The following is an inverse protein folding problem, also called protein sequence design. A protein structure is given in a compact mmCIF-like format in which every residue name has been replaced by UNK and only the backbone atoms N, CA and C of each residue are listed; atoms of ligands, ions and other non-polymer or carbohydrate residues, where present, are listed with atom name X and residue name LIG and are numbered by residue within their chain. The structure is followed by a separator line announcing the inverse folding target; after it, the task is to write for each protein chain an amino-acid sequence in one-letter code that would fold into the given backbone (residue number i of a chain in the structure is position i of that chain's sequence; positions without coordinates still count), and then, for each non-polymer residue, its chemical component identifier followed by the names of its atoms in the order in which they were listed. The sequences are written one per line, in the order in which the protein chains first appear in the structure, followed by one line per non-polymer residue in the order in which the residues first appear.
data_IF_520914504468
#
_entry.id   IF_520914504468
#
_cell.length_a   1.000
_cell.length_b   1.000
_cell.length_c   1.000
_cell.angle_alpha   90.00
_cell.angle_beta   90.00
_cell.angle_gamma   90.00
#
_symmetry.space_group_name_H-M   'P 1'
#
loop_
_entity.id
_entity.type
_entity.pdbx_description
1 polymer ?
#
# COMPACT_ATOMS: atom_id res chain seq x y z
N UNK A 1 20.42 -33.66 4.84
CA UNK A 1 19.47 -32.52 5.04
C UNK A 1 19.87 -31.54 6.31
N UNK A 2 20.23 -30.55 5.86
CA UNK A 2 20.07 -29.30 7.60
C UNK A 2 18.66 -29.28 8.05
N UNK A 3 18.95 -28.97 9.42
CA UNK A 3 17.46 -29.36 10.12
C UNK A 3 17.67 -28.34 10.13
N UNK A 4 15.94 -27.23 10.05
CA UNK A 4 15.48 -26.18 10.02
C UNK A 4 15.51 -25.65 12.11
N UNK A 5 16.37 -25.09 12.28
CA UNK A 5 16.79 -24.60 13.46
C UNK A 5 15.70 -23.63 13.57
N UNK A 6 14.31 -23.53 14.99
CA UNK A 6 13.93 -22.60 15.13
C UNK A 6 13.67 -22.18 16.87
N UNK A 7 13.10 -21.11 17.16
CA UNK A 7 13.05 -20.83 18.38
C UNK A 7 11.62 -20.12 18.81
N UNK A 8 10.84 -19.85 19.64
CA UNK A 8 9.75 -19.37 20.12
C UNK A 8 10.31 -18.06 20.96
N UNK A 9 9.32 -17.01 20.18
CA UNK A 9 10.15 -16.01 21.10
C UNK A 9 8.78 -15.22 22.08
N UNK A 10 9.10 -15.45 23.15
CA UNK A 10 7.86 -15.27 23.46
C UNK A 10 8.14 -13.24 24.67
N UNK A 11 8.11 -12.86 23.56
CA UNK A 11 7.94 -11.33 23.68
C UNK A 11 7.04 -10.89 25.01
N UNK A 12 7.48 -10.37 25.49
CA UNK A 12 6.42 -10.12 27.13
C UNK A 12 5.30 -9.07 26.52
N UNK A 13 3.86 -9.12 26.81
CA UNK A 13 2.85 -8.29 26.93
C UNK A 13 2.84 -6.83 27.35
N UNK A 14 3.40 -5.97 26.48
CA UNK A 14 3.06 -4.26 27.11
C UNK A 14 2.01 -4.12 26.97
N UNK A 15 1.08 -3.68 28.45
CA UNK A 15 0.33 -3.15 28.54
C UNK A 15 -0.16 -1.76 27.93
N UNK A 16 0.82 -1.30 27.21
CA UNK A 16 0.97 0.28 26.71
C UNK A 16 0.94 0.27 24.96
N UNK A 17 1.25 -0.85 24.56
CA UNK A 17 1.01 -0.99 22.88
C UNK A 17 -0.19 -0.50 22.21
N UNK A 18 -1.14 0.96 23.00
CA UNK A 18 -1.99 1.95 21.98
C UNK A 18 -1.06 2.25 20.60
N UNK A 19 -1.70 2.08 19.57
CA UNK A 19 -1.44 2.43 18.21
C UNK A 19 -3.04 3.45 17.45
N UNK A 20 -3.07 4.35 17.98
CA UNK A 20 -4.27 5.06 17.80
C UNK A 20 -4.63 4.88 16.26
N UNK A 21 -2.99 4.41 15.11
CA UNK A 21 -3.13 4.10 13.94
C UNK A 21 -3.80 2.78 13.64
N UNK A 22 -3.64 1.76 14.51
CA UNK A 22 -4.04 0.37 14.18
C UNK A 22 -5.44 0.22 14.96
N UNK A 23 -6.57 1.41 15.42
CA UNK A 23 -7.62 1.27 16.17
C UNK A 23 -8.59 1.09 15.19
N UNK A 24 -9.49 -0.09 15.88
CA UNK A 24 -10.86 -0.38 14.85
C UNK A 24 -11.40 0.30 13.87
N UNK A 25 -11.63 1.42 14.48
CA UNK A 25 -12.25 3.01 13.30
C UNK A 25 -11.33 3.17 12.48
N UNK A 26 -9.98 3.43 12.34
CA UNK A 26 -9.31 3.75 11.88
C UNK A 26 -9.24 2.47 10.57
N UNK A 27 -9.63 1.40 10.85
CA UNK A 27 -8.90 -0.42 10.48
C UNK A 27 -10.72 0.13 9.21
N UNK A 28 -11.24 0.32 10.07
CA UNK A 28 -12.89 0.78 9.53
C UNK A 28 -12.84 1.43 8.22
N UNK A 29 -12.16 2.29 8.38
CA UNK A 29 -12.32 3.57 7.41
C UNK A 29 -11.23 2.91 6.12
N UNK A 30 -10.18 2.59 6.28
CA UNK A 30 -9.62 1.60 5.36
C UNK A 30 -10.44 0.86 4.68
N UNK A 31 -11.07 -0.01 5.32
CA UNK A 31 -12.25 -0.93 4.32
C UNK A 31 -12.70 -0.59 3.68
N UNK A 32 -13.98 0.81 4.47
CA UNK A 32 -15.16 1.37 4.15
C UNK A 32 -14.10 2.05 2.52
N UNK A 33 -13.11 2.71 2.74
CA UNK A 33 -12.51 3.23 1.42
C UNK A 33 -12.05 2.82 0.20
N UNK A 34 -11.40 1.48 0.34
CA UNK A 34 -11.33 0.44 -0.56
C UNK A 34 -12.31 -0.37 -1.29
N UNK A 35 -13.28 -0.63 -0.63
CA UNK A 35 -14.93 -0.94 -0.59
C UNK A 35 -15.66 -0.12 -1.83
N UNK A 36 -15.22 1.00 -1.66
CA UNK A 36 -15.93 2.12 -2.06
C UNK A 36 -15.39 2.07 -3.92
N UNK A 37 -14.54 1.54 -4.32
CA UNK A 37 -13.72 1.50 -5.63
C UNK A 37 -14.46 0.74 -6.41
N UNK A 38 -14.76 0.67 -7.10
CA UNK A 38 -15.43 -0.12 -8.86
C UNK A 38 -14.84 -1.51 -8.63
N UNK A 39 -13.81 -1.51 -8.72
CA UNK A 39 -12.67 -2.66 -9.15
C UNK A 39 -12.63 -3.50 -7.95
N UNK A 40 -13.02 -3.60 -6.66
CA UNK A 40 -12.76 -3.67 -5.31
C UNK A 40 -13.66 -5.20 -5.44
N UNK A 41 -12.99 -5.99 -4.81
CA UNK A 41 -13.40 -7.70 -5.06
C UNK A 41 -12.71 -8.07 -3.57
N UNK A 42 -13.31 -9.05 -2.85
CA UNK A 42 -12.61 -10.12 -2.07
C UNK A 42 -11.96 -11.30 -2.82
N UNK A 43 -10.66 -11.17 -2.25
CA UNK A 43 -9.56 -11.98 -3.04
C UNK A 43 -10.08 -13.15 -2.33
N UNK A 44 -9.43 -14.53 -2.94
CA UNK A 44 -10.27 -15.91 -2.23
C UNK A 44 -9.56 -16.27 -1.11
N UNK A 45 -9.62 -17.25 -0.06
CA UNK A 45 -8.85 -17.48 0.66
C UNK A 45 -9.11 -19.31 0.48
N UNK A 46 -7.69 -19.98 0.20
CA UNK A 46 -7.59 -20.99 -0.45
C UNK A 46 -7.26 -21.89 0.71
N UNK A 47 -8.12 -23.22 0.53
CA UNK A 47 -7.71 -24.00 2.30
C UNK A 47 -6.64 -25.33 1.21
N UNK A 48 -5.43 -25.53 1.87
CA UNK A 48 -4.43 -26.05 0.97
C UNK A 48 -4.19 -27.22 1.51
N UNK A 49 -5.79 -28.07 1.85
CA UNK A 49 -5.60 -29.70 2.65
C UNK A 49 -4.65 -30.33 2.22
N UNK A 50 -4.10 -30.85 1.26
CA UNK A 50 -2.54 -31.79 0.54
C UNK A 50 -1.26 -30.90 1.15
N UNK A 51 -1.65 -29.88 1.12
CA UNK A 51 0.06 -29.01 1.66
C UNK A 51 0.15 -29.21 2.91
N UNK A 52 -0.92 -28.92 3.81
CA UNK A 52 -1.00 -29.05 5.28
C UNK A 52 -0.45 -30.89 5.31
N UNK A 53 -1.42 -31.78 5.26
CA UNK A 53 -1.36 -32.95 5.64
C UNK A 53 0.38 -33.22 5.31
N UNK A 54 0.94 -32.85 4.21
CA UNK A 54 1.80 -33.32 3.98
C UNK A 54 3.42 -32.85 4.71
N UNK A 55 3.09 -31.50 5.15
CA UNK A 55 3.80 -30.41 6.23
C UNK A 55 3.41 -31.09 7.63
N UNK A 56 2.31 -32.01 7.86
CA UNK A 56 2.09 -32.40 9.31
C UNK A 56 1.19 -31.53 10.15
N UNK A 57 0.99 -29.94 9.47
CA UNK A 57 -0.09 -28.90 9.84
C UNK A 57 -1.78 -29.79 10.11
N UNK A 58 -2.15 -29.06 10.87
CA UNK A 58 -3.60 -28.55 11.07
C UNK A 58 -4.59 -28.56 10.54
N UNK A 59 -3.97 -26.80 9.10
CA UNK A 59 -4.47 -27.02 8.44
C UNK A 59 -3.51 -25.49 7.46
N UNK A 60 -3.32 -25.31 6.33
CA UNK A 60 -2.70 -23.80 6.08
C UNK A 60 -3.53 -23.20 4.90
N UNK A 61 -4.13 -22.24 5.37
CA UNK A 61 -4.70 -21.12 3.95
C UNK A 61 -3.38 -20.17 3.26
N UNK A 62 -3.78 -19.90 1.88
CA UNK A 62 -3.43 -18.48 1.83
C UNK A 62 -4.28 -17.75 1.44
N UNK A 63 -3.98 -16.72 1.27
CA UNK A 63 -4.98 -15.29 1.08
C UNK A 63 -4.09 -14.51 -0.46
N UNK A 64 -4.79 -15.17 -1.86
CA UNK A 64 -4.54 -14.98 -2.68
C UNK A 64 -4.81 -13.64 -3.34
N UNK A 65 -3.70 -12.33 -2.98
CA UNK A 65 -4.28 -11.16 -3.68
C UNK A 65 -3.53 -11.37 -4.91
N UNK A 66 -3.28 -12.40 -5.51
CA UNK A 66 -3.13 -11.90 -7.10
C UNK A 66 -4.29 -11.67 -7.74
N UNK A 67 -5.98 -11.33 -7.20
CA UNK A 67 -6.79 -10.46 -7.90
C UNK A 67 -6.54 -9.24 -7.05
N UNK A 68 -5.95 -9.03 -6.23
CA UNK A 68 -6.19 -7.38 -5.80
C UNK A 68 -6.00 -6.46 -7.19
N UNK A 69 -6.79 -5.99 -7.51
CA UNK A 69 -7.57 -4.89 -8.40
C UNK A 69 -7.07 -4.96 -10.06
N UNK A 70 -6.20 -6.39 -9.81
CA UNK A 70 -6.13 -6.85 -11.55
C UNK A 70 -4.43 -6.57 -11.48
N UNK A 71 -4.13 -6.34 -10.34
CA UNK A 71 -2.64 -5.75 -9.88
C UNK A 71 -1.33 -6.95 -9.53
N UNK A 72 -2.20 -7.80 -9.70
CA UNK A 72 -1.51 -9.24 -8.97
C UNK A 72 -0.47 -8.98 -7.55
N UNK A 73 -0.97 -7.65 -6.83
CA UNK A 73 -0.25 -7.83 -6.16
C UNK A 73 -1.21 -6.55 -4.63
N UNK A 74 -0.83 -6.80 -3.19
CA UNK A 74 -1.74 -6.34 -2.48
C UNK A 74 -0.86 -4.78 -1.32
N UNK A 75 0.12 -4.50 -2.01
CA UNK A 75 0.65 -3.22 -1.84
C UNK A 75 -0.12 -1.76 -2.35
N UNK A 76 -1.16 -2.19 -3.44
CA UNK A 76 -2.14 -1.03 -4.02
C UNK A 76 -2.88 -0.27 -3.23
N UNK A 77 -3.19 -1.38 -1.62
CA UNK A 77 -3.92 -0.91 -0.33
C UNK A 77 -3.50 0.21 0.58
N UNK A 78 -2.60 -0.30 0.95
CA UNK A 78 -1.87 0.93 1.46
C UNK A 78 -1.16 2.56 0.73
N UNK A 79 -0.67 2.16 -0.70
CA UNK A 79 -0.63 3.53 -1.11
C UNK A 79 -1.62 4.27 -1.60
N UNK A 80 -2.68 3.50 -1.64
CA UNK A 80 -4.11 4.60 -2.19
C UNK A 80 -4.95 4.90 -0.91
N UNK A 81 -4.81 4.15 0.57
CA UNK A 81 -5.23 4.70 1.52
C UNK A 81 -4.40 5.92 1.97
N UNK A 82 -3.38 5.81 1.87
CA UNK A 82 -2.23 6.92 2.26
C UNK A 82 -2.16 8.40 1.44
N UNK A 83 -2.79 7.95 0.09
CA UNK A 83 -3.00 9.44 -0.77
C UNK A 83 -3.87 9.92 -0.28
N UNK A 84 -5.16 8.90 0.16
CA UNK A 84 -6.72 9.54 0.68
C UNK A 84 -6.51 10.30 1.38
N UNK A 85 -5.88 10.03 2.61
CA UNK A 85 -5.65 10.24 3.78
C UNK A 85 -4.28 11.72 3.53
N UNK A 86 -3.70 11.64 2.73
CA UNK A 86 -3.30 12.85 2.30
C UNK A 86 -3.71 14.25 1.91
N UNK A 87 -4.93 13.65 1.14
CA UNK A 87 -5.87 14.67 0.44
C UNK A 87 -7.07 14.44 1.35
N UNK A 88 -7.55 14.18 2.21
CA UNK A 88 -8.14 14.17 3.28
C UNK A 88 -7.34 15.55 4.55
N UNK A 89 -5.98 15.35 4.94
CA UNK A 89 -5.54 16.04 5.14
C UNK A 89 -5.34 17.46 4.82
N UNK A 90 -5.31 17.55 3.40
CA UNK A 90 -5.05 19.06 2.72
C UNK A 90 -6.26 19.81 2.28
N UNK A 91 -7.66 18.83 2.37
CA UNK A 91 -8.62 19.47 2.27
C UNK A 91 -9.27 19.41 3.76
N UNK A 92 -9.02 19.65 4.97
CA UNK A 92 -9.36 19.46 6.11
C UNK A 92 -10.60 18.22 6.46
N UNK A 93 -10.58 17.63 5.78
CA UNK A 93 -11.68 16.91 5.52
C UNK A 93 -11.07 15.36 6.54
N UNK A 94 -12.15 14.39 6.97
CA UNK A 94 -12.03 12.57 7.69
C UNK A 94 -11.82 12.09 6.15
N UNK A 95 -11.09 10.74 5.91
CA UNK A 95 -10.97 10.08 5.52
C UNK A 95 -12.21 9.73 4.82
N UNK A 96 -13.00 9.05 5.27
CA UNK A 96 -14.32 8.30 5.25
C UNK A 96 -15.65 9.37 4.70
N UNK A 97 -15.30 10.65 4.61
CA UNK A 97 -15.96 11.67 3.95
C UNK A 97 -14.93 11.57 2.18
N UNK A 98 -14.42 10.53 2.01
CA UNK A 98 -13.25 10.60 0.52
C UNK A 98 -13.24 9.56 0.39
N UNK A 99 -14.64 8.65 -0.26
CA UNK A 99 -14.45 7.63 -0.85
C UNK A 99 -14.71 7.62 -2.53
N UNK A 100 -13.98 6.85 -3.24
CA UNK A 100 -13.84 6.86 -4.37
C UNK A 100 -14.60 7.90 -5.15
N UNK A 101 -15.78 8.12 -5.36
CA UNK A 101 -16.42 8.82 -6.04
C UNK A 101 -16.64 10.49 -5.94
N UNK A 102 -15.86 10.50 -4.27
CA UNK A 102 -15.57 11.89 -3.76
C UNK A 102 -14.24 12.44 -4.16
N UNK A 103 -13.49 11.40 -4.03
CA UNK A 103 -11.79 11.50 -4.46
C UNK A 103 -11.92 12.12 -6.32
N UNK A 104 -12.87 11.28 -7.10
CA UNK A 104 -12.71 11.60 -8.33
C UNK A 104 -13.92 12.41 -8.72
N UNK A 105 -14.57 13.18 -7.95
CA UNK A 105 -15.11 14.34 -8.27
C UNK A 105 -15.04 16.00 -8.87
N UNK A 106 -15.00 16.42 -9.48
CA UNK A 106 -14.85 17.59 -10.20
C UNK A 106 -14.63 18.37 -9.20
N UNK A 107 -15.85 18.18 -8.13
CA UNK A 107 -15.74 19.63 -7.19
C UNK A 107 -14.49 19.09 -6.55
N UNK A 108 -13.99 18.10 -5.92
CA UNK A 108 -12.32 17.76 -4.87
C UNK A 108 -11.54 18.38 -5.98
N UNK A 109 -11.52 17.81 -7.14
CA UNK A 109 -10.74 18.50 -8.09
C UNK A 109 -10.17 19.62 -8.13
N UNK A 110 -11.13 20.63 -8.09
CA UNK A 110 -11.02 21.87 -8.14
C UNK A 110 -10.39 22.79 -6.62
N UNK A 111 -11.03 21.96 -5.26
CA UNK A 111 -10.62 21.89 -4.04
C UNK A 111 -9.16 21.97 -4.14
N UNK A 112 -8.89 20.95 -4.25
CA UNK A 112 -7.88 20.55 -3.95
C UNK A 112 -6.15 19.98 -5.22
N UNK A 113 -6.38 20.20 -6.15
CA UNK A 113 -5.83 20.21 -7.49
C UNK A 113 -5.33 19.18 -8.01
N UNK A 114 -4.22 19.23 -8.80
CA UNK A 114 -3.64 18.05 -9.45
C UNK A 114 -2.21 17.81 -8.35
N UNK A 115 -1.75 17.08 -7.52
CA UNK A 115 -0.33 16.52 -7.50
C UNK A 115 0.36 15.27 -8.01
N UNK A 116 1.72 15.82 -7.53
CA UNK A 116 2.41 14.66 -7.93
C UNK A 116 2.75 13.49 -7.20
N UNK A 117 2.70 12.34 -7.08
CA UNK A 117 3.17 11.28 -6.14
C UNK A 117 4.53 10.66 -6.54
N UNK A 118 5.70 10.72 -5.78
CA UNK A 118 6.50 10.11 -5.67
C UNK A 118 7.02 9.00 -5.37
N UNK A 119 7.82 7.73 -5.39
CA UNK A 119 8.61 6.75 -4.47
C UNK A 119 9.03 6.31 -5.71
N UNK A 120 10.16 5.26 -5.09
CA UNK A 120 11.08 4.64 -5.34
C UNK A 120 10.53 3.04 -4.84
N UNK A 121 10.88 2.23 -5.78
CA UNK A 121 10.41 0.52 -5.76
C UNK A 121 11.21 -0.15 -6.77
N UNK A 122 10.89 -1.07 -6.84
CA UNK A 122 11.76 -2.48 -6.68
C UNK A 122 10.54 -3.09 -8.00
N UNK A 123 9.17 -2.84 -7.56
CA UNK A 123 8.23 -3.45 -8.82
C UNK A 123 6.58 -2.77 -7.80
N UNK A 124 6.07 -3.59 -6.72
CA UNK A 124 4.65 -3.84 -6.49
C UNK A 124 4.09 -2.60 -6.12
N UNK A 125 5.30 -1.96 -4.61
CA UNK A 125 4.66 -0.93 -4.37
C UNK A 125 4.41 0.27 -5.29
N UNK A 126 5.13 0.97 -6.06
CA UNK A 126 4.81 1.88 -7.01
C UNK A 126 4.25 1.23 -8.46
N UNK A 127 4.29 0.21 -8.21
CA UNK A 127 2.77 -0.21 -9.46
C UNK A 127 1.62 -0.36 -8.79
N UNK A 128 1.46 -0.08 -7.33
CA UNK A 128 0.14 0.13 -6.69
C UNK A 128 0.12 2.09 -6.43
N UNK A 129 1.18 2.14 -6.32
CA UNK A 129 0.79 4.21 -5.79
C UNK A 129 0.89 4.75 -7.82
N UNK A 130 1.48 4.31 -8.66
CA UNK A 130 0.98 4.42 -9.83
C UNK A 130 -0.16 4.19 -10.36
N UNK A 131 -1.43 3.18 -10.29
CA UNK A 131 -2.52 2.46 -10.60
C UNK A 131 -3.40 3.95 -9.41
N UNK A 132 -3.03 3.71 -8.21
CA UNK A 132 -3.68 4.64 -7.61
C UNK A 132 -3.92 6.09 -7.82
N UNK A 133 -2.49 6.65 -7.93
CA UNK A 133 -2.79 8.08 -8.43
C UNK A 133 -3.75 8.30 -9.52
N UNK A 134 -3.32 7.07 -10.79
CA UNK A 134 -4.11 7.37 -12.26
C UNK A 134 -5.69 7.70 -11.87
N UNK A 135 -6.22 6.57 -10.81
CA UNK A 135 -7.31 6.07 -10.45
C UNK A 135 -7.99 7.48 -9.52
N UNK A 136 -7.19 7.88 -9.31
CA UNK A 136 -8.02 9.62 -8.36
C UNK A 136 -7.19 11.01 -9.25
N UNK A 137 -7.23 10.56 -10.31
CA UNK A 137 -6.87 11.84 -11.45
C UNK A 137 -5.37 12.41 -11.39
N UNK A 138 -4.58 12.12 -10.67
CA UNK A 138 -3.45 12.58 -9.93
C UNK A 138 -2.12 11.74 -10.69
N UNK A 139 -1.26 12.46 -10.56
CA UNK A 139 0.46 11.91 -11.52
C UNK A 139 0.74 11.23 -10.33
N UNK A 140 1.62 10.56 -10.83
CA UNK A 140 2.85 9.47 -10.03
C UNK A 140 4.33 9.64 -10.72
N UNK A 141 5.57 9.55 -10.00
CA UNK A 141 6.82 9.56 -10.85
C UNK A 141 7.16 8.19 -9.75
N UNK A 142 7.76 7.56 -10.57
CA UNK A 142 8.46 6.52 -9.80
C UNK A 142 9.66 6.04 -10.79
N UNK A 143 10.71 6.03 -9.15
CA UNK A 143 11.88 5.43 -9.69
C UNK A 143 12.18 4.11 -9.50
N UNK A 144 12.94 3.57 -10.11
CA UNK A 144 13.51 2.20 -10.18
C UNK A 144 15.10 1.74 -10.10
N UNK A 145 15.34 0.79 -8.51
CA UNK A 145 17.01 0.78 -8.52
C UNK A 145 17.61 -0.04 -10.08
N UNK A 146 18.94 0.59 -10.44
CA UNK A 146 19.75 -0.22 -11.35
C UNK A 146 19.65 -2.02 -10.70
N UNK A 147 19.57 -2.27 -12.24
CA UNK A 147 18.94 -4.08 -12.08
C UNK A 147 17.57 -4.72 -12.36
N UNK A 148 16.64 -3.42 -12.11
CA UNK A 148 14.74 -3.91 -12.01
C UNK A 148 15.10 -4.14 -13.49
N UNK A 149 13.94 -4.87 -13.76
CA UNK A 149 13.48 -5.53 -14.84
C UNK A 149 12.91 -4.65 -16.02
N UNK A 150 13.22 -4.52 -17.07
CA UNK A 150 11.83 -3.93 -18.25
C UNK A 150 10.63 -4.34 -18.13
N UNK A 151 10.09 -5.55 -17.93
CA UNK A 151 8.97 -5.67 -17.94
C UNK A 151 8.35 -5.16 -16.32
N UNK A 152 8.73 -5.01 -15.29
CA UNK A 152 8.43 -4.26 -14.08
C UNK A 152 8.12 -3.21 -14.52
N UNK A 153 8.96 -2.06 -14.78
CA UNK A 153 8.95 -0.65 -15.43
C UNK A 153 8.33 -0.83 -16.40
N UNK A 154 7.44 -1.50 -17.53
CA UNK A 154 6.70 -1.60 -18.31
C UNK A 154 4.89 -1.92 -17.75
N UNK A 155 5.15 -2.42 -16.62
CA UNK A 155 3.84 -2.79 -15.85
C UNK A 155 3.36 -1.82 -14.93
N UNK A 156 4.68 -0.72 -14.35
CA UNK A 156 4.21 1.00 -13.83
C UNK A 156 3.74 1.88 -14.99
N UNK A 157 4.23 1.90 -15.57
CA UNK A 157 4.51 2.73 -17.16
C UNK A 157 2.51 2.39 -17.77
N UNK A 158 2.34 1.03 -17.76
CA UNK A 158 1.33 0.50 -17.70
C UNK A 158 0.24 1.63 -17.30
N UNK A 159 0.18 1.46 -15.85
CA UNK A 159 -0.66 2.05 -15.35
C UNK A 159 -0.70 3.70 -14.68
N UNK A 160 -0.17 4.09 -15.96
CA UNK A 160 -0.27 5.72 -16.14
C UNK A 160 0.84 6.62 -15.65
N UNK A 161 1.88 6.09 -14.82
CA UNK A 161 3.26 6.79 -14.30
C UNK A 161 4.13 6.85 -15.27
N UNK A 162 4.94 8.43 -14.72
CA UNK A 162 6.15 8.66 -15.36
C UNK A 162 7.50 7.38 -14.50
N UNK A 163 7.85 6.70 -14.77
CA UNK A 163 8.94 5.54 -14.67
C UNK A 163 9.96 5.32 -14.94
N UNK A 164 11.36 5.64 -14.62
CA UNK A 164 12.44 5.01 -15.22
C UNK A 164 13.50 4.13 -14.24
N UNK A 165 14.36 3.76 -14.54
CA UNK A 165 15.43 3.03 -13.85
C UNK A 165 16.69 3.84 -14.09
N UNK A 166 17.26 4.01 -12.60
CA UNK A 166 18.27 4.79 -12.50
C UNK A 166 19.24 4.37 -12.06
N UNK A 167 20.65 4.73 -12.71
CA UNK A 167 22.19 3.91 -12.65
C UNK A 167 22.35 4.02 -10.78
N UNK A 168 21.53 3.62 -9.91
CA UNK A 168 21.69 4.14 -8.56
C UNK A 168 20.86 2.86 -7.86
N UNK A 169 21.42 2.46 -6.28
CA UNK A 169 21.07 2.06 -5.45
C UNK A 169 19.44 1.87 -4.99
N UNK A 170 18.66 1.28 -4.36
CA UNK A 170 17.57 1.44 -4.06
C UNK A 170 17.61 2.50 -3.08
N UNK A 171 18.26 2.47 -2.29
CA UNK A 171 18.36 3.89 -0.98
C UNK A 171 18.56 5.05 -1.27
N UNK A 172 19.80 5.46 -2.59
CA UNK A 172 19.42 6.25 -3.16
C UNK A 172 18.39 6.56 -3.76
N UNK A 173 17.58 5.81 -4.62
CA UNK A 173 16.69 6.33 -5.62
C UNK A 173 15.24 6.50 -4.66
N UNK A 174 15.28 6.24 -3.09
CA UNK A 174 14.64 6.68 -2.01
C UNK A 174 14.54 7.90 -2.12
N UNK A 175 16.13 8.66 -1.74
CA UNK A 175 16.37 9.99 -1.54
C UNK A 175 16.36 10.87 -2.67
N UNK A 176 16.14 10.10 -3.76
CA UNK A 176 16.34 11.30 -5.70
C UNK A 176 14.33 11.71 -5.27
N UNK A 177 13.76 10.28 -5.02
CA UNK A 177 12.20 10.54 -5.33
C UNK A 177 12.00 11.31 -4.25
N UNK A 178 12.38 11.73 -2.77
CA UNK A 178 12.04 12.74 -2.00
C UNK A 178 12.70 14.26 -2.10
N UNK A 179 13.80 14.13 -2.77
CA UNK A 179 14.23 14.98 -3.03
C UNK A 179 13.47 15.72 -4.52
N UNK A 180 12.99 14.71 -5.28
CA UNK A 180 12.13 15.19 -6.81
C UNK A 180 10.96 16.06 -5.80
N UNK A 181 10.44 15.43 -5.42
CA UNK A 181 8.87 15.70 -4.50
C UNK A 181 8.67 17.20 -3.71
N UNK A 182 10.42 17.39 -2.99
CA UNK A 182 10.02 18.17 -2.35
C UNK A 182 10.20 19.67 -3.26
N UNK A 183 11.25 19.31 -4.45
CA UNK A 183 11.01 20.56 -5.50
C UNK A 183 10.14 20.88 -6.54
N UNK A 184 9.38 19.67 -6.68
CA UNK A 184 8.02 19.79 -7.02
C UNK A 184 6.94 20.30 -6.30
N UNK A 185 6.45 21.41 -7.35
CA UNK A 185 4.95 22.14 -6.73
C UNK A 185 3.90 20.90 -6.62
N UNK A 186 3.38 20.92 -4.94
CA UNK A 186 2.12 19.75 -4.78
C UNK A 186 3.10 18.60 -5.11
N UNK A 187 4.53 18.06 -5.14
CA UNK A 187 5.12 17.00 -4.80
C UNK A 187 5.25 16.29 -3.55
N UNK A 188 4.21 14.85 -3.99
CA UNK A 188 4.33 14.60 -2.16
C UNK A 188 5.23 12.53 -2.30
N UNK A 189 6.20 12.62 -1.59
CA UNK A 189 6.72 11.12 -1.31
C UNK A 189 6.08 10.32 -0.37
N UNK A 190 5.11 9.28 -1.44
CA UNK A 190 4.92 8.13 -0.50
C UNK A 190 5.41 6.51 -0.95
N UNK A 191 6.07 6.94 0.39
CA UNK A 191 7.30 5.76 0.21
C UNK A 191 6.96 4.77 1.84
N UNK A 192 7.12 3.42 1.21
CA UNK A 192 6.67 2.51 2.25
C UNK A 192 7.72 2.20 3.13
N UNK A 193 8.87 2.40 2.80
CA UNK A 193 10.05 2.56 4.33
C UNK A 193 9.85 4.22 4.97
N UNK A 194 9.85 3.96 6.51
CA UNK A 194 9.84 5.13 7.13
C UNK A 194 11.71 5.58 7.75
N UNK A 195 11.55 6.99 7.76
CA UNK A 195 13.03 7.37 8.52
C UNK A 195 12.48 8.68 9.01
N UNK A 196 13.46 9.20 9.89
CA UNK A 196 13.50 10.35 10.96
C UNK A 196 13.20 11.61 10.18
N UNK A 197 11.47 11.93 10.37
CA UNK A 197 10.98 12.86 10.00
C UNK A 197 9.69 12.58 8.89
N UNK A 198 9.42 10.91 8.80
CA UNK A 198 8.77 10.82 7.77
C UNK A 198 8.07 9.26 8.20
N UNK A 199 7.34 9.29 9.09
CA UNK A 199 6.99 8.25 9.96
C UNK A 199 5.26 8.04 9.50
N UNK A 200 4.70 9.30 9.16
CA UNK A 200 3.13 9.38 9.23
C UNK A 200 2.55 8.45 8.21
N UNK A 201 3.00 9.01 7.17
CA UNK A 201 2.76 8.04 5.43
C UNK A 201 2.54 6.58 5.36
N UNK A 202 4.27 6.26 5.74
CA UNK A 202 4.01 4.56 6.44
C UNK A 202 3.40 4.03 7.35
N UNK A 203 3.02 4.82 8.25
CA UNK A 203 1.82 4.09 9.54
C UNK A 203 0.68 4.07 8.60
N UNK A 204 0.38 5.14 7.51
CA UNK A 204 -1.20 4.80 7.12
C UNK A 204 -0.92 4.16 5.81
N UNK A 205 0.40 3.82 5.44
CA UNK A 205 0.50 2.81 4.40
C UNK A 205 0.17 1.02 5.02
N UNK A 206 1.18 1.13 6.37
CA UNK A 206 0.47 -0.26 7.48
C UNK A 206 -0.68 -0.71 7.46
N UNK A 207 -1.70 0.36 7.80
CA UNK A 207 -2.83 0.22 7.26
C UNK A 207 -3.53 -1.27 6.56
N UNK A 208 -2.65 -1.19 5.19
CA UNK A 208 -3.03 -2.47 4.41
C UNK A 208 -3.31 -3.68 4.82
N UNK A 209 -2.72 -3.83 6.07
CA UNK A 209 -2.35 -5.33 6.78
C UNK A 209 -3.60 -5.63 7.54
N UNK A 210 -4.76 -4.76 7.50
CA UNK A 210 -5.78 -4.82 8.37
C UNK A 210 -6.91 -4.16 7.86
N UNK A 211 -6.46 -3.98 6.33
CA UNK A 211 -7.81 -4.10 5.30
C UNK A 211 -8.36 -5.59 5.34
N UNK A 212 -9.52 -5.97 5.10
CA UNK A 212 -10.02 -7.10 5.27
C UNK A 212 -9.42 -8.27 5.07
N UNK A 213 -8.34 -9.00 6.28
CA UNK A 213 -8.28 -10.21 6.20
C UNK A 213 -8.81 -10.98 6.80
N UNK A 214 -8.97 -12.07 6.82
CA UNK A 214 -9.55 -13.73 6.88
C UNK A 214 -8.67 -13.79 8.28
N UNK A 215 -7.73 -13.00 8.76
CA UNK A 215 -7.20 -13.46 10.17
C UNK A 215 -8.32 -12.86 10.99
N UNK A 216 -8.98 -11.70 10.48
CA UNK A 216 -10.30 -11.10 11.68
C UNK A 216 -11.61 -11.89 11.92
N UNK A 217 -11.68 -13.09 10.34
CA UNK A 217 -12.80 -13.94 10.97
C UNK A 217 -12.16 -15.19 11.51
N UNK A 218 -11.03 -15.58 11.53
CA UNK A 218 -10.78 -16.96 12.23
C UNK A 218 -10.29 -16.31 13.67
N UNK A 219 -10.13 -15.15 13.88
CA UNK A 219 -9.78 -14.72 15.40
C UNK A 219 -11.43 -14.58 16.27
N UNK A 220 -11.99 -14.48 15.46
CA UNK A 220 -13.80 -14.48 16.20
C UNK A 220 -14.50 -15.92 15.96
N UNK A 221 -14.21 -17.11 16.02
CA UNK A 221 -14.92 -18.06 16.38
C UNK A 221 -13.90 -19.06 17.39
#
# INVERSE_FOLDING_TARGET
METIKWAVNHMPKTEDANLPVMALSEVEKARTFHESFPQYSVTPLVKLNHMAEKLGLGSLYIKDESYRFGLNAFKVLGGSFAMARYIAQQTGKDVSELPYQVLTSEALKKEFGQATFFTATDGNHGRGVAWAANKLGQKAVVLMPKGSTQTRLNNIRKEGATATIEECNYDECVRMAADMAARTEHGIIVQDTAWDGYEEIPAWICLLYTSPSPRDYAASR
#
